data_IF_742475889176
#
_entry.id   IF_742475889176
#
_cell.length_a   1.000
_cell.length_b   1.000
_cell.length_c   1.000
_cell.angle_alpha   90.00
_cell.angle_beta   90.00
_cell.angle_gamma   90.00
#
_symmetry.space_group_name_H-M   'P 1'
#
loop_
_entity.id
_entity.type
_entity.pdbx_description
1 polymer ?
#
# COMPACT_ATOMS: atom_id res chain seq x y z
N UNK A 1 -1.07 0.45 -16.51
CA UNK A 1 -1.33 -1.00 -15.72
C UNK A 1 -3.19 -0.42 -15.78
N UNK A 2 -3.71 -1.48 -16.09
CA UNK A 2 -5.20 -1.36 -16.41
C UNK A 2 -5.69 -1.32 -14.86
N UNK A 3 -6.90 -0.20 -15.00
CA UNK A 3 -7.58 0.18 -13.75
C UNK A 3 -8.00 -1.11 -12.83
N UNK A 4 -8.57 -2.38 -13.40
CA UNK A 4 -8.66 -3.45 -12.53
C UNK A 4 -7.20 -4.21 -11.95
N UNK A 5 -6.31 -3.81 -12.25
CA UNK A 5 -5.17 -4.47 -11.50
C UNK A 5 -4.79 -3.30 -10.59
N UNK A 6 -5.35 -1.72 -10.18
CA UNK A 6 -4.94 -0.72 -9.42
C UNK A 6 -6.08 -1.45 -8.19
N UNK A 7 -7.50 -1.43 -8.57
CA UNK A 7 -8.18 -2.15 -7.40
C UNK A 7 -8.20 -3.26 -6.86
N UNK A 8 -7.77 -4.46 -7.50
CA UNK A 8 -7.32 -5.38 -7.09
C UNK A 8 -6.28 -5.48 -6.38
N UNK A 9 -5.12 -4.98 -6.36
CA UNK A 9 -4.11 -4.61 -5.30
C UNK A 9 -5.13 -3.39 -3.87
N UNK A 10 -5.57 -2.85 -4.32
CA UNK A 10 -6.34 -1.94 -2.80
C UNK A 10 -7.13 -2.77 -1.90
N UNK A 11 -7.32 -3.81 -2.81
CA UNK A 11 -8.49 -4.78 -2.34
C UNK A 11 -7.60 -5.56 -1.37
N UNK A 12 -6.61 -6.09 -2.01
CA UNK A 12 -5.52 -7.04 -1.52
C UNK A 12 -4.55 -6.43 -0.17
N UNK A 13 -4.10 -5.45 -0.61
CA UNK A 13 -4.03 -4.67 0.72
C UNK A 13 -4.83 -4.48 2.15
N UNK A 14 -5.56 -3.95 1.47
CA UNK A 14 -7.29 -4.05 2.78
C UNK A 14 -7.24 -5.21 3.02
N UNK A 15 -7.59 -6.58 2.61
CA UNK A 15 -7.28 -8.13 3.41
C UNK A 15 -6.09 -8.09 3.80
N UNK A 16 -5.61 -7.92 3.36
CA UNK A 16 -3.71 -7.95 4.22
C UNK A 16 -3.79 -7.09 5.75
N UNK A 17 -4.01 -6.17 5.86
CA UNK A 17 -4.28 -5.60 6.66
C UNK A 17 -5.27 -5.76 7.78
N UNK A 18 -6.37 -6.63 7.77
CA UNK A 18 -7.58 -6.98 8.26
C UNK A 18 -7.18 -8.33 8.92
N UNK A 19 -6.64 -8.89 8.26
CA UNK A 19 -5.99 -10.28 8.40
C UNK A 19 -4.80 -9.96 9.26
N UNK A 20 -3.88 -9.42 9.41
CA UNK A 20 -2.99 -9.03 10.33
C UNK A 20 -3.70 -8.69 11.91
N UNK A 21 -4.33 -7.94 11.80
CA UNK A 21 -5.07 -6.64 12.28
C UNK A 21 -6.07 -7.78 13.43
N UNK A 22 -6.67 -8.75 12.62
CA UNK A 22 -7.58 -10.13 13.41
C UNK A 22 -6.72 -11.20 13.75
N UNK A 23 -5.90 -11.45 13.18
CA UNK A 23 -5.17 -12.12 13.61
C UNK A 23 -4.06 -12.60 14.29
N UNK A 24 -3.60 -11.80 14.52
CA UNK A 24 -2.34 -11.13 15.18
C UNK A 24 -2.45 -9.96 16.89
N UNK A 25 -3.30 -10.79 17.87
CA UNK A 25 -3.56 -9.79 19.47
C UNK A 25 -2.56 -8.76 19.58
N UNK A 26 -2.28 -7.82 18.79
CA UNK A 26 -1.46 -7.10 18.91
C UNK A 26 -1.32 -5.86 19.86
N UNK A 27 -0.55 -5.92 20.82
CA UNK A 27 -0.51 -4.51 22.09
C UNK A 27 -0.56 -3.64 21.12
N UNK A 28 -1.13 -2.23 22.04
CA UNK A 28 -2.05 -1.15 21.36
C UNK A 28 -0.84 -0.55 20.99
N UNK A 29 0.23 -0.30 21.06
CA UNK A 29 2.06 0.51 20.94
C UNK A 29 2.39 -0.17 19.37
N UNK A 30 2.53 -1.45 19.27
CA UNK A 30 3.10 -2.27 18.34
C UNK A 30 1.64 -1.93 17.17
N UNK A 31 0.62 -2.36 17.15
CA UNK A 31 -0.54 -1.86 16.14
C UNK A 31 -0.91 -0.83 15.81
N UNK A 32 -0.42 0.19 16.11
CA UNK A 32 0.07 1.46 15.56
C UNK A 32 0.79 1.64 14.58
N UNK A 33 1.92 1.01 15.27
CA UNK A 33 3.20 1.12 14.23
C UNK A 33 3.06 0.41 12.85
N UNK A 34 2.57 -1.27 12.90
CA UNK A 34 2.39 -1.59 11.92
C UNK A 34 1.02 -0.84 11.38
N UNK A 35 0.14 -0.25 11.63
CA UNK A 35 -1.15 -0.05 10.71
C UNK A 35 -0.86 1.40 10.04
N UNK A 36 0.41 1.74 10.23
CA UNK A 36 1.16 3.27 10.20
C UNK A 36 1.97 2.99 9.22
N UNK A 37 3.06 1.90 9.39
CA UNK A 37 3.86 1.27 8.18
C UNK A 37 3.31 1.01 6.97
N UNK A 38 1.74 -0.15 6.97
CA UNK A 38 1.06 -0.83 6.09
C UNK A 38 0.71 0.53 5.25
N UNK A 39 -0.02 1.67 5.58
CA UNK A 39 -0.47 3.16 5.23
C UNK A 39 0.58 3.56 4.44
N UNK A 40 1.58 3.57 5.09
CA UNK A 40 2.70 4.55 4.56
C UNK A 40 3.22 3.65 3.13
N UNK A 41 3.41 2.27 3.08
CA UNK A 41 3.85 1.42 1.79
C UNK A 41 2.41 1.70 1.01
N UNK A 42 1.32 1.44 1.28
CA UNK A 42 -0.11 1.86 0.51
C UNK A 42 0.31 3.14 -0.23
N UNK A 43 0.92 4.33 0.45
CA UNK A 43 0.93 5.75 -0.22
C UNK A 43 1.97 5.83 -1.34
N UNK A 44 2.95 4.97 -1.16
CA UNK A 44 4.10 4.95 -1.90
C UNK A 44 4.07 4.22 -3.22
N UNK A 45 2.98 2.84 -3.04
CA UNK A 45 2.66 1.62 -4.13
C UNK A 45 1.64 2.87 -5.06
N UNK A 46 0.72 3.17 -4.50
CA UNK A 46 -0.13 4.17 -4.94
C UNK A 46 0.54 5.60 -6.03
N UNK A 47 1.34 6.00 -5.56
CA UNK A 47 2.51 7.12 -6.06
C UNK A 47 2.67 6.77 -7.11
N UNK A 48 3.46 5.04 -7.11
CA UNK A 48 4.46 4.82 -7.99
C UNK A 48 3.20 4.16 -9.29
N UNK A 49 2.28 3.46 -9.03
CA UNK A 49 0.84 3.52 -9.77
C UNK A 49 0.36 4.45 -10.57
N UNK A 50 0.22 5.50 -10.14
CA UNK A 50 -0.12 6.75 -10.54
C UNK A 50 1.04 7.22 -11.51
N UNK A 51 1.76 6.79 -11.86
CA UNK A 51 2.90 6.91 -12.63
C UNK A 51 3.52 7.91 -12.51
N UNK A 52 3.58 8.96 -11.34
CA UNK A 52 4.43 10.08 -10.57
C UNK A 52 6.17 9.36 -11.00
N UNK A 53 6.29 8.29 -10.73
CA UNK A 53 7.56 7.74 -10.39
C UNK A 53 8.09 6.65 -12.23
N UNK A 54 6.72 6.63 -12.79
CA UNK A 54 7.46 6.35 -14.36
C UNK A 54 7.45 8.07 -15.47
N UNK A 55 6.52 9.16 -15.20
CA UNK A 55 6.84 10.06 -16.08
C UNK A 55 8.47 10.38 -15.39
N UNK A 56 8.80 10.20 -14.15
CA UNK A 56 9.83 10.93 -14.02
C UNK A 56 11.12 10.02 -14.69
N UNK A 57 10.98 8.63 -14.64
CA UNK A 57 12.05 7.52 -15.69
C UNK A 57 11.98 7.88 -16.96
N UNK A 58 10.68 8.47 -17.57
CA UNK A 58 10.47 8.91 -18.96
C UNK A 58 11.31 10.27 -19.35
N UNK A 59 11.68 10.81 -18.52
CA UNK A 59 12.86 12.32 -18.71
C UNK A 59 13.75 11.91 -18.34
N UNK A 60 14.40 11.24 -19.04
CA UNK A 60 16.28 10.57 -18.99
C UNK A 60 16.13 11.37 -20.23
N UNK A 61 16.51 12.54 -20.39
CA UNK A 61 17.26 12.97 -21.77
C UNK A 61 18.67 12.77 -21.88
#
# INVERSE_FOLDING_TARGET
MSALTIIGVIIGVGILLWLINRYIPMQRTIKGVLNTVVVIILILWLLNVFGVLDTLQSIRI
#
